data_IF_524689755929
#
_entry.id   IF_524689755929
#
_cell.length_a   1.000
_cell.length_b   1.000
_cell.length_c   1.000
_cell.angle_alpha   90.00
_cell.angle_beta   90.00
_cell.angle_gamma   90.00
#
_symmetry.space_group_name_H-M   'P 1'
#
loop_
_entity.id
_entity.type
_entity.pdbx_description
1 polymer ?
#
# COMPACT_ATOMS: atom_id res chain seq x y z
N UNK A 1 -23.30 -8.58 22.80
CA UNK A 1 -22.76 -8.85 21.22
C UNK A 1 -23.83 -9.79 20.59
N UNK A 2 -24.71 -9.63 19.82
CA UNK A 2 -25.73 -10.95 19.14
C UNK A 2 -24.63 -11.99 18.39
N UNK A 3 -24.82 -12.83 18.46
CA UNK A 3 -24.15 -13.96 17.74
C UNK A 3 -24.90 -14.14 16.72
N UNK A 4 -24.20 -14.23 15.44
CA UNK A 4 -25.08 -14.86 14.49
C UNK A 4 -25.98 -16.03 14.64
N UNK A 5 -25.72 -16.78 15.60
CA UNK A 5 -26.50 -17.88 15.95
C UNK A 5 -27.90 -17.27 16.34
N UNK A 6 -27.75 -16.04 17.18
CA UNK A 6 -29.31 -15.18 17.62
C UNK A 6 -30.01 -14.77 17.03
N UNK A 7 -29.22 -14.10 15.93
CA UNK A 7 -30.12 -13.62 14.22
C UNK A 7 -30.35 -14.81 13.72
N UNK A 8 -29.96 -15.88 13.54
CA UNK A 8 -30.48 -16.65 12.70
C UNK A 8 -31.47 -17.96 13.18
N UNK A 9 -31.95 -17.69 14.83
CA UNK A 9 -32.83 -18.21 15.69
C UNK A 9 -34.17 -17.25 15.43
N UNK A 10 -33.69 -15.99 15.65
CA UNK A 10 -34.60 -14.80 15.19
C UNK A 10 -35.36 -14.94 14.36
N UNK A 11 -34.68 -15.34 12.98
CA UNK A 11 -35.23 -15.24 11.34
C UNK A 11 -35.95 -16.94 11.53
N UNK A 12 -35.87 -18.03 12.57
CA UNK A 12 -35.95 -19.28 12.71
C UNK A 12 -37.56 -19.16 13.20
N UNK A 13 -37.41 -18.34 14.27
CA UNK A 13 -38.65 -17.91 15.07
C UNK A 13 -39.91 -17.27 14.45
N UNK A 14 -39.17 -16.83 13.02
CA UNK A 14 -40.10 -15.65 12.05
C UNK A 14 -41.33 -17.11 11.69
N UNK A 15 -42.39 -16.57 12.29
CA UNK A 15 -43.56 -17.43 11.61
C UNK A 15 -43.49 -17.83 10.24
N UNK A 16 -42.78 -19.23 10.01
CA UNK A 16 -42.64 -19.88 8.61
C UNK A 16 -44.02 -20.52 8.01
N UNK A 17 -44.59 -21.00 9.10
CA UNK A 17 -46.06 -20.94 8.82
C UNK A 17 -46.96 -19.83 8.81
N UNK A 18 -47.49 -19.43 7.59
CA UNK A 18 -48.52 -18.41 7.32
C UNK A 18 -49.85 -19.14 8.01
N UNK A 19 -50.19 -18.92 9.36
CA UNK A 19 -51.11 -19.29 10.04
C UNK A 19 -52.86 -19.60 8.73
N UNK A 20 -53.48 -20.58 9.09
CA UNK A 20 -54.36 -20.59 7.56
C UNK A 20 -55.02 -19.51 7.62
N UNK A 21 -55.51 -18.78 6.77
CA UNK A 21 -56.26 -17.91 6.71
C UNK A 21 -57.83 -17.71 6.72
N UNK A 22 -58.08 -17.69 8.00
CA UNK A 22 -59.64 -17.79 8.45
C UNK A 22 -60.40 -16.49 8.23
N UNK A 23 -61.08 -16.23 6.93
CA UNK A 23 -61.67 -14.66 6.87
C UNK A 23 -62.51 -14.44 7.81
N UNK A 24 -62.36 -13.22 8.79
CA UNK A 24 -63.13 -12.92 9.77
C UNK A 24 -64.36 -12.36 9.37
N UNK A 25 -64.59 -12.14 8.27
CA UNK A 25 -66.12 -11.61 7.83
C UNK A 25 -66.80 -12.45 7.24
N UNK A 26 -66.20 -14.04 7.13
CA UNK A 26 -67.38 -14.96 6.98
C UNK A 26 -68.44 -15.22 7.61
N UNK A 27 -69.53 -15.01 7.09
CA UNK A 27 -71.16 -15.36 7.62
C UNK A 27 -71.67 -14.10 8.47
N UNK A 28 -71.43 -13.13 7.91
CA UNK A 28 -71.70 -11.98 8.63
C UNK A 28 -73.17 -11.70 8.11
N UNK A 29 -73.83 -11.39 8.90
CA UNK A 29 -75.47 -11.01 8.41
C UNK A 29 -75.59 -9.91 7.66
N UNK A 30 -74.83 -9.24 7.87
CA UNK A 30 -74.81 -7.41 7.35
C UNK A 30 -74.11 -7.51 5.94
N UNK A 31 -73.36 -8.05 5.45
CA UNK A 31 -72.33 -8.57 4.34
C UNK A 31 -73.04 -9.39 3.13
N UNK A 32 -73.13 -8.57 2.47
CA UNK A 32 -72.93 -10.11 0.86
C UNK A 32 -72.01 -11.19 1.29
N UNK A 33 -72.15 -12.11 0.41
CA UNK A 33 -71.49 -13.19 -0.15
C UNK A 33 -69.77 -12.44 -0.18
N UNK A 34 -70.09 -11.90 -1.86
CA UNK A 34 -69.05 -11.05 -2.45
C UNK A 34 -68.38 -10.22 -1.63
N UNK A 35 -68.37 -9.18 -0.64
CA UNK A 35 -68.41 -8.31 0.19
C UNK A 35 -67.49 -8.61 1.00
N UNK A 36 -68.05 -10.13 1.75
CA UNK A 36 -67.39 -10.81 2.85
C UNK A 36 -65.76 -11.42 2.28
N UNK A 37 -66.01 -11.62 0.96
CA UNK A 37 -64.60 -12.36 0.10
C UNK A 37 -64.19 -11.48 -0.20
N UNK A 38 -64.21 -10.41 -0.53
CA UNK A 38 -63.19 -9.04 -0.61
C UNK A 38 -62.79 -8.50 0.18
N UNK A 39 -63.83 -8.25 1.13
CA UNK A 39 -63.00 -8.17 2.81
C UNK A 39 -61.97 -8.56 3.58
N UNK A 40 -62.51 -9.96 2.90
CA UNK A 40 -61.62 -11.34 3.75
C UNK A 40 -60.67 -11.44 2.80
N UNK A 41 -59.93 -10.78 1.67
CA UNK A 41 -59.11 -11.13 0.63
C UNK A 41 -58.25 -9.51 1.09
N UNK A 42 -59.05 -8.59 1.32
CA UNK A 42 -58.24 -7.30 1.70
C UNK A 42 -57.36 -7.38 2.83
N UNK A 43 -57.99 -8.41 3.82
CA UNK A 43 -57.40 -8.63 5.36
C UNK A 43 -55.86 -9.31 4.87
N UNK A 44 -56.34 -10.06 4.68
CA UNK A 44 -55.01 -11.14 4.10
C UNK A 44 -54.03 -10.82 3.03
N UNK A 45 -54.19 -9.25 2.49
CA UNK A 45 -52.91 -8.87 1.96
C UNK A 45 -52.98 -7.88 2.78
N UNK A 46 -53.62 -6.87 3.82
CA UNK A 46 -52.96 -5.89 5.11
C UNK A 46 -52.38 -6.82 5.51
N UNK A 47 -51.82 -8.20 5.99
CA UNK A 47 -51.67 -8.85 7.12
C UNK A 47 -50.32 -9.53 6.47
N UNK A 48 -50.05 -9.74 5.33
CA UNK A 48 -48.79 -9.83 4.40
C UNK A 48 -48.22 -8.22 4.11
N UNK A 49 -48.46 -7.45 3.67
CA UNK A 49 -48.12 -6.14 3.66
C UNK A 49 -47.28 -5.72 5.20
N UNK A 50 -48.55 -5.99 6.09
CA UNK A 50 -47.35 -5.92 7.25
C UNK A 50 -46.39 -6.56 7.78
N UNK A 51 -46.05 -8.03 7.49
CA UNK A 51 -45.30 -8.36 7.54
C UNK A 51 -44.10 -8.38 6.57
N UNK A 52 -44.40 -8.19 5.70
CA UNK A 52 -42.90 -7.51 4.65
C UNK A 52 -42.37 -6.65 5.36
N UNK A 53 -43.57 -5.12 5.70
CA UNK A 53 -42.85 -4.42 6.30
C UNK A 53 -41.95 -4.19 7.44
N UNK A 54 -42.41 -5.24 8.38
CA UNK A 54 -41.78 -5.75 9.48
C UNK A 54 -40.55 -6.20 9.25
N UNK A 55 -40.37 -7.20 7.76
CA UNK A 55 -39.14 -7.51 7.40
C UNK A 55 -38.01 -6.75 7.05
N UNK A 56 -39.14 -5.73 6.30
CA UNK A 56 -37.80 -5.03 5.95
C UNK A 56 -37.05 -3.97 6.74
N UNK A 57 -37.80 -3.98 8.01
CA UNK A 57 -37.37 -3.21 8.84
C UNK A 57 -36.30 -3.57 9.62
N UNK A 58 -36.67 -5.11 10.23
CA UNK A 58 -35.44 -5.83 10.87
C UNK A 58 -34.36 -5.98 9.76
N UNK A 59 -34.56 -6.31 8.26
CA UNK A 59 -33.37 -6.15 7.29
C UNK A 59 -32.50 -5.02 7.26
N UNK A 60 -33.18 -3.98 7.58
CA UNK A 60 -32.65 -2.71 7.05
C UNK A 60 -32.05 -2.18 8.49
N UNK A 61 -31.96 -2.70 9.60
CA UNK A 61 -32.15 -2.61 10.73
C UNK A 61 -30.39 -1.92 10.66
N UNK A 62 -30.26 -0.98 11.29
CA UNK A 62 -29.05 -0.47 11.49
C UNK A 62 -28.25 -1.61 11.87
N UNK A 63 -28.47 -2.36 13.51
CA UNK A 63 -27.79 -3.44 14.33
C UNK A 63 -27.10 -4.47 13.27
N UNK A 64 -27.44 -5.48 12.32
CA UNK A 64 -26.78 -6.31 11.68
C UNK A 64 -26.03 -5.88 10.61
N UNK A 65 -25.62 -4.38 10.18
CA UNK A 65 -24.90 -4.08 9.07
C UNK A 65 -23.87 -3.26 10.14
N UNK A 66 -23.76 -2.92 11.36
CA UNK A 66 -22.90 -1.76 12.70
C UNK A 66 -22.13 -3.31 12.74
N UNK A 67 -22.56 -4.57 12.85
CA UNK A 67 -21.56 -5.53 13.61
C UNK A 67 -20.49 -5.64 12.30
N UNK A 68 -20.90 -6.31 11.51
CA UNK A 68 -20.28 -6.07 9.69
C UNK A 68 -19.29 -5.22 9.36
N UNK A 69 -19.36 -3.95 9.73
CA UNK A 69 -19.05 -2.75 9.36
C UNK A 69 -18.11 -2.47 10.51
N UNK A 70 -17.90 -3.20 12.10
CA UNK A 70 -16.78 -3.15 12.78
C UNK A 70 -16.29 -4.07 12.43
N UNK A 71 -16.56 -5.90 12.19
CA UNK A 71 -15.49 -6.42 11.48
C UNK A 71 -14.22 -6.16 10.32
N UNK A 72 -15.28 -5.19 9.42
CA UNK A 72 -14.09 -4.75 7.99
C UNK A 72 -12.99 -3.88 8.80
N UNK A 73 -13.65 -2.81 9.52
CA UNK A 73 -12.48 -2.09 10.40
C UNK A 73 -11.92 -2.91 10.96
N UNK A 74 -12.39 -3.78 11.50
CA UNK A 74 -10.77 -4.89 11.95
C UNK A 74 -9.71 -5.28 11.18
N UNK A 75 -10.59 -5.87 9.86
CA UNK A 75 -9.50 -5.66 8.54
C UNK A 75 -9.16 -4.99 8.07
N UNK A 76 -9.45 -4.28 7.53
CA UNK A 76 -8.60 -2.86 7.18
C UNK A 76 -7.40 -2.21 7.90
N UNK A 77 -7.66 -2.35 9.20
CA UNK A 77 -6.53 -1.96 10.00
C UNK A 77 -5.47 -3.05 10.06
N UNK A 78 -5.76 -4.59 10.08
CA UNK A 78 -4.27 -5.53 10.22
C UNK A 78 -4.10 -5.83 8.35
N UNK A 79 -4.87 -5.55 7.64
CA UNK A 79 -4.54 -5.21 6.35
C UNK A 79 -3.61 -4.21 5.67
N UNK A 80 -3.96 -2.86 6.23
CA UNK A 80 -3.15 -1.35 5.65
C UNK A 80 -2.19 -1.75 6.36
N UNK A 81 -1.62 -2.48 7.63
CA UNK A 81 -0.71 -2.69 8.54
C UNK A 81 0.53 -3.51 7.61
N UNK A 82 -0.73 -4.78 7.17
CA UNK A 82 0.43 -5.73 6.47
C UNK A 82 1.10 -4.79 4.88
N UNK A 83 0.04 -4.59 4.71
CA UNK A 83 0.54 -3.32 3.12
C UNK A 83 1.41 -2.96 3.28
N UNK A 84 1.43 -1.89 4.51
CA UNK A 84 2.12 -0.94 5.21
C UNK A 84 3.96 -1.56 4.72
N UNK A 85 3.67 -2.42 6.08
CA UNK A 85 4.95 -3.40 5.92
C UNK A 85 5.39 -4.05 4.81
N UNK A 86 4.74 -4.33 3.53
CA UNK A 86 5.36 -4.96 2.83
C UNK A 86 5.74 -4.05 1.90
N UNK A 87 5.11 -2.84 1.81
CA UNK A 87 5.52 -1.60 0.86
C UNK A 87 7.33 -1.14 1.29
N UNK A 88 7.19 -1.02 2.30
CA UNK A 88 8.52 -0.47 3.39
C UNK A 88 9.32 -1.48 3.33
N UNK A 89 9.17 -3.11 3.20
CA UNK A 89 10.06 -3.76 2.83
C UNK A 89 10.94 -4.26 1.29
N UNK A 90 9.98 -3.83 0.65
CA UNK A 90 9.63 -4.01 -0.76
C UNK A 90 10.93 -2.61 -1.31
N UNK A 91 10.56 -0.93 -0.70
CA UNK A 91 11.34 -0.34 -1.05
C UNK A 91 12.80 -0.22 -0.43
N UNK A 92 12.70 -0.49 0.87
CA UNK A 92 14.34 -0.77 1.87
C UNK A 92 15.42 -2.04 0.57
N UNK A 93 14.90 -2.97 0.12
CA UNK A 93 15.19 -3.80 -0.52
C UNK A 93 15.74 -3.45 -1.85
N UNK A 94 14.80 -2.48 -2.63
CA UNK A 94 15.12 -1.51 -3.61
C UNK A 94 16.01 -0.91 -3.56
N UNK A 95 15.81 -0.11 -2.49
CA UNK A 95 17.06 1.41 -2.30
C UNK A 95 18.77 0.53 -1.66
N UNK A 96 18.15 -0.43 -1.23
CA UNK A 96 19.54 -1.28 -0.93
C UNK A 96 20.09 -1.53 -2.69
N UNK A 97 19.46 -2.13 -3.12
CA UNK A 97 19.99 -2.68 -4.42
C UNK A 97 20.68 -1.38 -5.35
N UNK A 98 19.89 -0.10 -4.93
CA UNK A 98 20.33 1.07 -6.29
C UNK A 98 21.72 1.60 -5.01
N UNK A 99 21.93 1.40 -4.36
CA UNK A 99 23.04 1.99 -3.42
C UNK A 99 23.91 1.11 -3.59
N UNK A 100 23.95 -0.29 -3.36
CA UNK A 100 25.04 -1.06 -3.98
C UNK A 100 25.11 -1.14 -5.42
N UNK A 101 24.30 -0.62 -6.43
CA UNK A 101 25.08 -0.30 -8.02
C UNK A 101 25.42 0.79 -7.62
N UNK A 102 24.99 1.85 -7.34
CA UNK A 102 26.08 3.11 -7.09
C UNK A 102 27.25 3.08 -6.46
N UNK A 103 27.34 2.25 -5.90
CA UNK A 103 28.75 1.99 -5.12
C UNK A 103 29.74 1.42 -5.92
N UNK A 104 29.23 0.69 -6.61
CA UNK A 104 30.24 -0.21 -7.34
C UNK A 104 30.40 0.58 -8.54
N UNK A 105 29.52 0.99 -9.05
CA UNK A 105 29.85 2.39 -10.43
C UNK A 105 30.82 3.72 -9.35
N UNK A 106 30.84 3.98 -8.83
CA UNK A 106 31.54 4.73 -8.10
C UNK A 106 32.81 3.53 -7.49
N UNK A 107 33.12 2.63 -7.19
CA UNK A 107 34.19 1.90 -7.04
C UNK A 107 34.59 1.83 -8.36
N UNK A 108 34.15 1.31 -9.67
CA UNK A 108 34.63 1.40 -11.02
C UNK A 108 35.23 2.96 -11.26
N UNK A 109 34.24 3.93 -11.37
CA UNK A 109 34.89 5.51 -11.32
C UNK A 109 36.08 5.35 -10.74
N UNK A 110 36.42 5.13 -9.37
CA UNK A 110 37.36 5.51 -8.50
C UNK A 110 38.34 4.91 -8.56
N UNK A 111 38.65 3.33 -9.91
CA UNK A 111 39.58 2.47 -10.03
C UNK A 111 39.97 3.19 -11.65
N UNK A 112 39.05 3.49 -12.19
CA UNK A 112 39.42 3.81 -13.64
C UNK A 112 40.59 5.05 -13.40
N UNK A 113 39.84 6.02 -12.48
CA UNK A 113 40.56 7.35 -11.54
C UNK A 113 41.88 6.88 -11.29
N UNK A 114 42.11 6.16 -10.72
CA UNK A 114 43.41 5.61 -9.65
C UNK A 114 44.44 5.02 -11.03
N UNK A 115 43.85 4.12 -11.64
CA UNK A 115 44.89 3.70 -13.08
C UNK A 115 45.13 4.39 -14.14
N UNK A 116 44.77 6.04 -14.19
CA UNK A 116 45.12 6.99 -15.05
C UNK A 116 46.32 7.97 -14.16
N UNK A 117 45.66 8.00 -12.82
CA UNK A 117 46.78 8.51 -11.84
C UNK A 117 48.37 7.89 -11.77
N UNK A 118 47.90 6.13 -11.46
CA UNK A 118 48.93 5.51 -11.51
C UNK A 118 49.84 5.36 -12.86
N UNK A 119 49.28 5.55 -14.17
CA UNK A 119 49.56 5.33 -15.25
C UNK A 119 50.85 7.06 -15.42
N UNK A 120 50.10 7.85 -15.11
CA UNK A 120 50.66 9.18 -15.34
C UNK A 120 52.31 9.31 -14.42
N UNK A 121 51.84 8.95 -13.09
CA UNK A 121 52.70 8.46 -12.30
C UNK A 121 53.76 7.78 -12.97
N UNK A 122 53.57 6.65 -12.96
CA UNK A 122 54.38 5.74 -14.16
C UNK A 122 55.23 6.64 -14.89
N UNK A 123 54.98 7.48 -16.02
CA UNK A 123 55.25 7.83 -17.27
C UNK A 123 56.20 8.98 -16.93
N UNK A 124 55.87 9.92 -15.60
CA UNK A 124 56.62 11.05 -14.96
C UNK A 124 58.05 10.62 -14.12
N UNK A 125 57.76 9.00 -13.46
CA UNK A 125 58.94 8.33 -12.97
C UNK A 125 59.79 7.85 -14.38
N UNK A 126 59.01 7.40 -15.34
CA UNK A 126 60.17 6.90 -16.30
C UNK A 126 60.96 7.95 -16.82
N UNK A 127 60.40 9.19 -17.33
CA UNK A 127 60.76 10.40 -17.98
C UNK A 127 61.94 10.81 -17.13
N UNK A 128 61.96 10.92 -15.40
CA UNK A 128 62.85 10.84 -14.49
C UNK A 128 63.69 10.09 -14.57
N UNK A 129 63.55 8.80 -14.73
CA UNK A 129 64.81 7.72 -14.90
C UNK A 129 65.66 8.11 -16.12
N UNK A 130 64.83 8.45 -17.42
CA UNK A 130 65.10 8.98 -18.83
C UNK A 130 66.48 10.13 -18.48
N UNK A 131 66.11 11.19 -17.77
CA UNK A 131 66.56 12.30 -17.64
C UNK A 131 67.90 12.14 -16.41
N UNK A 132 67.53 11.16 -15.49
CA UNK A 132 68.74 10.69 -14.28
C UNK A 132 69.73 10.01 -15.38
N UNK A 133 69.30 9.19 -16.64
CA UNK A 133 70.60 8.71 -17.35
C UNK A 133 71.11 9.55 -18.36
N UNK A 134 70.65 10.90 -18.48
CA UNK A 134 71.26 11.89 -19.38
C UNK A 134 72.37 12.79 -18.40
N UNK A 135 72.22 12.90 -17.15
CA UNK A 135 72.90 13.30 -16.47
C UNK A 135 74.28 13.02 -15.93
N UNK A 136 74.81 11.97 -16.54
CA UNK A 136 75.70 12.03 -16.13
C UNK A 136 76.97 11.86 -17.34
N UNK A 137 77.23 13.11 -17.98
CA UNK A 137 78.13 13.34 -19.27
C UNK A 137 77.65 14.80 -19.85
N UNK A 138 78.32 15.82 -18.60
CA UNK A 138 78.25 17.14 -19.56
C UNK A 138 79.12 17.73 -17.96
N UNK A 139 80.37 17.73 -18.27
CA UNK A 139 80.96 18.89 -17.18
C UNK A 139 80.73 20.50 -17.62
N UNK A 140 80.58 21.16 -16.78
CA UNK A 140 80.82 22.57 -16.61
C UNK A 140 80.58 23.07 -15.51
N UNK A 141 81.36 23.63 -14.63
CA UNK A 141 82.06 25.17 -14.80
C UNK A 141 80.91 26.32 -14.31
N UNK A 142 80.69 26.52 -13.03
CA UNK A 142 80.06 27.24 -12.14
C UNK A 142 79.78 28.39 -12.70
N UNK A 143 78.24 29.04 -11.85
CA UNK A 143 78.13 30.23 -11.57
C UNK A 143 76.87 30.22 -10.76
N UNK A 144 76.75 30.48 -9.49
CA UNK A 144 75.46 30.86 -9.04
C UNK A 144 74.38 31.92 -8.95
N UNK A 145 73.36 31.95 -9.70
CA UNK A 145 72.77 33.07 -9.23
C UNK A 145 71.31 32.96 -9.44
N UNK A 146 70.79 32.87 -8.00
CA UNK A 146 69.78 32.88 -7.16
C UNK A 146 68.51 33.65 -7.75
N UNK A 147 67.52 34.05 -8.62
CA UNK A 147 66.34 34.60 -8.22
C UNK A 147 65.24 33.62 -8.58
N UNK A 148 64.56 33.42 -7.91
CA UNK A 148 63.10 32.61 -7.60
C UNK A 148 62.22 34.12 -7.59
N UNK A 149 61.59 34.50 -8.87
CA UNK A 149 61.13 35.25 -8.66
C UNK A 149 58.91 34.22 -9.17
N UNK A 150 58.27 34.54 -7.95
CA UNK A 150 57.44 33.79 -7.70
C UNK A 150 56.18 34.74 -8.16
N UNK A 151 55.23 33.94 -9.12
CA UNK A 151 53.90 34.82 -9.75
C UNK A 151 52.61 33.51 -9.67
N UNK A 152 52.08 33.27 -8.56
CA UNK A 152 51.00 32.49 -8.61
C UNK A 152 49.72 33.82 -9.71
N UNK A 153 48.98 32.58 -10.24
CA UNK A 153 47.73 33.45 -10.69
C UNK A 153 46.78 32.65 -9.92
N UNK A 154 45.78 33.26 -9.05
CA UNK A 154 44.98 33.55 -8.62
C UNK A 154 43.89 33.04 -9.25
N UNK A 155 42.58 32.06 -8.82
CA UNK A 155 40.75 31.68 -9.66
C UNK A 155 40.58 33.13 -9.87
N UNK A 156 40.34 32.73 -10.95
CA UNK A 156 38.75 32.83 -11.64
C UNK A 156 38.30 32.38 -12.68
#
# INVERSE_FOLDING_TARGET
MADIQQVLDQVAALPTASKPYINPYAGHRALSDHEQELLGEYARLADTVRRVAALSTLLSSSTAHASLLTQLRVLERKMGLVLTLYKASVWATVQEQAEMAEAEAMAAAGAEMGAYAGVDMGMYADAAAAAAGYLYGGEESGDGDDTVVMRQPEYY
#
